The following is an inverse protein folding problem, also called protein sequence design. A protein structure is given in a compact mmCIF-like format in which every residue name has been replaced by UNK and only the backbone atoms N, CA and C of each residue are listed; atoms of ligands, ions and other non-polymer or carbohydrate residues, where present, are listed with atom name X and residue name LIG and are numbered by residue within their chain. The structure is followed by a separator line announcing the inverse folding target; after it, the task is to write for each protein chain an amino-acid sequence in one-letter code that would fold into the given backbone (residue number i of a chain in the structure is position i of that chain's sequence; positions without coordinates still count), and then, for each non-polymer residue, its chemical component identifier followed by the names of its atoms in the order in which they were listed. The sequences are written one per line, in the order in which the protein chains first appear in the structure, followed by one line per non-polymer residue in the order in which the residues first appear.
data_IF_038825747587
#
_entry.id   IF_038825747587
#
_cell.length_a   1.000
_cell.length_b   1.000
_cell.length_c   1.000
_cell.angle_alpha   90.00
_cell.angle_beta   90.00
_cell.angle_gamma   90.00
#
_symmetry.space_group_name_H-M   'P 1'
#
loop_
_entity.id
_entity.type
_entity.pdbx_description
1 polymer ?
#
# COMPACT_ATOMS: atom_id res chain seq x y z
N UNK A 1 52.51 22.76 54.02
CA UNK A 1 50.97 22.20 54.05
C UNK A 1 49.65 22.48 52.83
N UNK A 2 50.22 23.69 52.12
CA UNK A 2 49.16 25.05 51.49
C UNK A 2 49.32 23.76 50.15
N UNK A 3 49.70 23.24 49.56
CA UNK A 3 50.08 22.03 48.22
C UNK A 3 49.28 21.19 48.23
N UNK A 4 49.01 20.50 49.19
CA UNK A 4 48.03 19.31 49.31
C UNK A 4 46.53 19.51 49.38
N UNK A 5 45.82 20.52 49.68
CA UNK A 5 44.23 21.18 49.93
C UNK A 5 44.39 21.29 48.54
N UNK A 6 45.25 21.76 47.20
CA UNK A 6 45.11 22.04 46.12
C UNK A 6 45.05 21.14 45.35
N UNK A 7 45.27 19.88 45.48
CA UNK A 7 45.68 18.29 44.55
C UNK A 7 44.80 17.90 45.14
N UNK A 8 44.15 17.98 46.37
CA UNK A 8 43.02 17.07 46.85
C UNK A 8 41.70 17.85 46.19
N UNK A 9 41.13 19.17 45.82
CA UNK A 9 40.53 19.83 45.07
C UNK A 9 40.75 19.30 43.47
N UNK A 10 41.53 19.37 42.93
CA UNK A 10 41.99 18.62 41.52
C UNK A 10 41.44 17.47 41.92
N UNK A 11 41.95 16.63 42.32
CA UNK A 11 41.15 15.38 42.47
C UNK A 11 39.89 15.15 42.71
N UNK A 12 39.16 15.66 43.41
CA UNK A 12 38.01 15.70 43.34
C UNK A 12 36.96 15.96 42.25
N UNK A 13 37.61 17.59 41.87
CA UNK A 13 37.12 18.02 40.48
C UNK A 13 37.03 17.23 39.33
N UNK A 14 38.32 16.17 39.25
CA UNK A 14 38.53 15.19 37.89
C UNK A 14 37.69 13.96 38.30
N UNK A 15 37.32 13.52 39.79
CA UNK A 15 36.41 12.25 39.63
C UNK A 15 35.00 13.23 39.50
N UNK A 16 34.59 14.29 39.61
CA UNK A 16 33.51 14.51 39.35
C UNK A 16 33.25 15.23 38.18
N UNK A 17 34.35 15.73 37.17
CA UNK A 17 34.03 15.35 36.02
C UNK A 17 33.88 14.28 35.02
N UNK A 18 34.74 13.08 35.77
CA UNK A 18 34.41 11.20 35.29
C UNK A 18 33.49 11.14 35.20
N UNK A 19 32.39 11.88 36.58
CA UNK A 19 31.01 10.76 37.13
C UNK A 19 29.67 11.87 36.05
N UNK A 20 30.50 12.66 35.13
CA UNK A 20 29.29 12.51 34.10
C UNK A 20 29.22 11.28 33.14
N UNK A 21 28.07 10.54 33.44
CA UNK A 21 27.48 9.92 32.99
C UNK A 21 27.40 9.93 31.44
N UNK A 22 27.70 10.11 30.73
CA UNK A 22 26.66 10.24 28.96
C UNK A 22 25.81 9.70 29.41
N UNK A 23 24.56 9.87 29.40
CA UNK A 23 23.20 9.38 29.25
C UNK A 23 23.34 9.02 27.65
N UNK A 24 23.51 7.84 27.46
CA UNK A 24 23.00 7.89 25.90
C UNK A 24 22.10 7.96 26.09
N UNK A 25 21.82 8.86 25.34
CA UNK A 25 20.35 9.46 24.63
C UNK A 25 19.70 8.54 24.11
N UNK A 26 18.72 7.26 24.87
CA UNK A 26 17.84 6.45 24.93
C UNK A 26 17.04 7.38 23.78
N UNK A 27 16.54 7.41 22.46
CA UNK A 27 15.71 7.10 21.81
C UNK A 27 14.67 6.21 21.43
N UNK A 28 13.56 6.90 21.01
CA UNK A 28 12.46 5.87 20.45
C UNK A 28 12.56 5.21 19.57
N UNK A 29 11.90 3.87 19.62
CA UNK A 29 12.51 3.01 18.11
C UNK A 29 10.93 2.99 17.27
N UNK A 30 10.50 3.20 16.32
CA UNK A 30 9.36 3.38 15.51
C UNK A 30 9.27 2.58 14.51
N UNK A 31 7.86 1.48 14.57
CA UNK A 31 7.13 0.54 14.09
C UNK A 31 6.14 1.00 13.50
N UNK A 32 6.49 1.06 11.79
CA UNK A 32 5.36 1.69 11.21
C UNK A 32 5.11 0.34 10.07
N UNK A 33 3.88 -0.07 10.18
CA UNK A 33 3.03 -0.76 9.45
C UNK A 33 2.78 -0.96 7.41
N UNK A 34 3.16 -1.75 7.43
CA UNK A 34 3.41 -2.10 6.15
C UNK A 34 2.06 -3.33 5.67
N UNK A 35 0.86 -3.10 5.82
CA UNK A 35 0.02 -4.28 5.94
C UNK A 35 -1.21 -3.97 4.62
N UNK A 36 -1.77 -5.12 4.41
CA UNK A 36 -2.57 -5.10 2.96
C UNK A 36 -1.54 -4.34 1.90
N UNK A 37 -2.89 -4.20 1.02
CA UNK A 37 -2.21 -3.34 -0.55
C UNK A 37 -1.27 -3.07 -0.52
N UNK A 38 -0.25 -2.85 -1.52
CA UNK A 38 0.83 -1.99 -2.22
C UNK A 38 0.19 -0.96 -3.31
N UNK A 39 -0.22 0.21 -2.81
CA UNK A 39 -0.62 1.00 -3.42
C UNK A 39 -0.58 2.48 -3.22
N UNK A 40 -0.62 3.40 -3.61
CA UNK A 40 -0.20 4.81 -3.67
C UNK A 40 -0.88 5.24 -2.29
N UNK A 41 -1.83 5.41 -1.26
CA UNK A 41 -2.07 5.48 -0.24
C UNK A 41 -0.87 5.05 0.91
N UNK A 42 -0.87 3.42 0.74
CA UNK A 42 0.54 2.88 1.32
C UNK A 42 1.87 3.56 1.06
N UNK A 43 2.29 4.32 0.32
CA UNK A 43 3.31 4.94 -0.26
C UNK A 43 3.40 6.11 0.60
N UNK A 44 2.09 7.33 0.96
CA UNK A 44 1.85 8.39 1.08
C UNK A 44 1.97 8.16 2.77
N UNK A 45 1.14 7.14 3.25
CA UNK A 45 1.19 7.14 4.81
C UNK A 45 2.82 6.71 5.52
N UNK A 46 3.39 5.89 4.51
CA UNK A 46 4.67 6.08 4.92
C UNK A 46 5.76 6.37 4.47
N UNK A 47 5.52 7.44 3.60
CA UNK A 47 6.41 8.54 3.84
C UNK A 47 6.07 9.78 4.64
N UNK A 48 4.48 9.67 5.08
CA UNK A 48 4.42 10.62 6.14
C UNK A 48 4.78 10.23 7.37
N UNK A 49 5.05 9.31 7.74
CA UNK A 49 5.13 7.75 8.97
C UNK A 49 6.43 7.90 8.97
N UNK A 50 7.47 8.13 8.09
CA UNK A 50 8.96 7.97 8.26
C UNK A 50 9.34 9.26 8.08
N UNK A 51 8.96 10.76 7.95
CA UNK A 51 9.18 11.80 7.90
C UNK A 51 8.97 12.25 9.11
N UNK A 52 7.62 12.11 9.64
CA UNK A 52 7.43 12.32 10.81
C UNK A 52 8.62 11.63 12.30
N UNK A 53 8.78 9.86 11.97
CA UNK A 53 9.88 9.35 12.87
C UNK A 53 11.43 10.25 12.85
N UNK A 54 11.71 10.58 11.42
CA UNK A 54 12.86 11.14 11.36
C UNK A 54 13.20 12.81 11.84
N UNK A 55 11.97 12.91 12.02
CA UNK A 55 12.14 14.66 12.87
C UNK A 55 12.37 14.18 14.35
N UNK A 56 11.74 13.27 14.83
CA UNK A 56 11.94 12.35 16.26
C UNK A 56 13.60 12.10 16.57
N UNK A 57 14.11 12.12 15.62
CA UNK A 57 15.90 11.56 16.10
C UNK A 57 15.51 10.09 16.36
N UNK A 58 15.08 9.12 15.62
CA UNK A 58 14.72 7.73 15.88
C UNK A 58 16.20 6.98 16.10
N UNK A 59 16.13 6.01 17.05
CA UNK A 59 17.41 5.02 17.45
C UNK A 59 17.23 4.07 16.11
N UNK A 60 15.92 3.78 15.59
CA UNK A 60 15.95 2.56 14.39
C UNK A 60 14.53 2.50 14.07
N UNK A 61 14.30 2.46 12.89
CA UNK A 61 12.72 2.25 12.45
C UNK A 61 12.69 0.38 11.67
N UNK A 62 11.48 0.21 12.44
CA UNK A 62 11.27 -1.28 12.14
C UNK A 62 9.51 -0.98 11.35
N UNK A 63 9.66 -1.50 10.11
CA UNK A 63 9.02 -1.90 8.73
C UNK A 63 8.39 -2.89 9.37
N UNK A 64 6.73 -3.55 10.13
CA UNK A 64 6.13 -4.22 10.20
C UNK A 64 5.21 -5.31 9.07
N UNK A 65 5.66 -5.95 8.18
CA UNK A 65 5.32 -6.08 7.08
C UNK A 65 4.19 -7.24 7.28
N UNK A 66 3.04 -7.09 6.27
CA UNK A 66 1.62 -7.83 6.09
C UNK A 66 1.56 -7.99 5.07
N UNK A 67 1.67 -8.40 3.78
CA UNK A 67 1.32 -7.85 2.36
C UNK A 67 1.17 -8.88 1.31
N UNK A 68 0.19 -9.50 0.68
CA UNK A 68 0.29 -9.82 -0.93
C UNK A 68 0.99 -9.04 -1.83
N UNK A 69 1.39 -8.13 -1.68
CA UNK A 69 2.45 -7.47 -2.32
C UNK A 69 0.89 -5.99 -3.27
N UNK A 70 1.17 -5.63 -4.25
CA UNK A 70 0.52 -4.44 -5.16
C UNK A 70 1.65 -3.98 -5.96
N UNK A 71 1.27 -2.44 -6.35
CA UNK A 71 1.67 -1.95 -7.10
C UNK A 71 3.46 -1.65 -7.32
N UNK A 72 3.83 -2.10 -8.53
CA UNK A 72 5.44 -2.22 -8.96
C UNK A 72 5.70 -0.52 -8.89
N UNK A 73 5.43 0.25 -9.20
CA UNK A 73 5.38 1.85 -8.96
C UNK A 73 5.78 2.13 -7.64
N UNK A 74 4.63 1.99 -7.04
CA UNK A 74 4.77 2.05 -5.62
C UNK A 74 5.71 1.33 -4.70
N UNK A 75 5.79 0.13 -5.11
CA UNK A 75 7.13 -1.18 -4.38
C UNK A 75 8.18 -0.15 -4.39
N UNK A 76 8.33 0.32 -5.71
CA UNK A 76 10.06 1.31 -6.14
C UNK A 76 10.11 2.18 -5.25
N UNK A 77 9.10 3.03 -5.07
CA UNK A 77 9.11 4.73 -4.22
C UNK A 77 9.35 3.76 -3.01
N UNK A 78 8.79 3.08 -2.25
CA UNK A 78 8.80 2.82 -1.06
C UNK A 78 10.59 1.90 -0.65
N UNK A 79 10.75 1.46 -1.87
CA UNK A 79 12.31 0.51 -1.55
C UNK A 79 13.17 1.76 -1.80
N UNK A 80 13.28 3.03 -2.23
CA UNK A 80 14.02 4.86 -2.33
C UNK A 80 13.97 5.29 -1.08
N UNK A 81 12.25 4.93 -0.76
CA UNK A 81 12.10 5.98 0.95
C UNK A 81 13.06 4.90 1.58
N UNK A 82 12.75 3.91 1.93
CA UNK A 82 13.36 2.79 3.18
C UNK A 82 15.25 2.82 2.84
N UNK A 83 15.50 2.77 1.49
CA UNK A 83 17.30 2.91 1.09
C UNK A 83 17.68 4.23 1.93
N UNK A 84 17.43 5.32 1.40
CA UNK A 84 17.70 6.95 1.94
C UNK A 84 17.60 6.85 3.32
N UNK A 85 16.72 6.28 3.97
CA UNK A 85 17.19 6.49 5.54
C UNK A 85 18.33 6.09 6.29
N UNK A 86 18.69 6.97 6.95
CA UNK A 86 20.24 6.82 8.13
C UNK A 86 20.29 6.22 9.30
N UNK A 87 19.42 6.54 9.97
CA UNK A 87 19.53 5.72 10.64
C UNK A 87 18.97 3.87 10.54
N UNK A 88 19.01 2.96 11.32
CA UNK A 88 18.97 1.65 11.61
C UNK A 88 17.81 1.02 11.12
N UNK A 89 17.26 0.42 10.11
CA UNK A 89 16.13 -0.26 9.58
C UNK A 89 16.20 -1.38 9.38
N UNK A 90 14.47 -2.38 10.09
CA UNK A 90 14.39 -3.62 10.25
C UNK A 90 13.58 -3.78 9.38
N UNK A 91 13.73 -4.16 8.49
CA UNK A 91 11.82 -5.20 7.90
C UNK A 91 11.79 -6.34 8.65
N UNK A 92 10.28 -6.44 9.46
CA UNK A 92 9.63 -7.30 10.34
C UNK A 92 8.86 -8.27 9.28
N UNK A 93 8.89 -8.84 9.06
CA UNK A 93 7.73 -9.98 8.07
C UNK A 93 6.84 -10.08 9.41
N UNK A 94 5.82 -10.04 10.03
CA UNK A 94 4.77 -10.40 10.80
C UNK A 94 4.45 -11.95 10.37
N UNK A 95 3.81 -11.61 9.31
CA UNK A 95 3.12 -12.96 8.52
C UNK A 95 3.39 -13.39 7.40
N UNK A 96 3.59 -12.82 5.96
CA UNK A 96 4.02 -12.45 4.88
C UNK A 96 4.22 -10.96 4.27
N UNK A 97 5.35 -11.69 2.96
CA UNK A 97 5.90 -10.85 2.31
C UNK A 97 5.70 -11.22 0.71
N UNK A 98 4.58 -11.24 0.38
CA UNK A 98 4.50 -11.69 -0.90
C UNK A 98 4.28 -10.47 -2.12
N UNK A 99 4.89 -11.13 -3.32
CA UNK A 99 4.78 -9.95 -4.34
C UNK A 99 5.77 -8.72 -3.89
N UNK A 100 5.39 -7.67 -4.45
CA UNK A 100 5.89 -5.90 -3.91
C UNK A 100 6.56 -6.01 -2.37
N UNK A 101 6.27 -7.02 -1.76
CA UNK A 101 6.41 -7.48 -0.31
C UNK A 101 7.62 -7.96 -0.16
N UNK A 102 8.19 -8.38 -1.06
CA UNK A 102 9.73 -8.79 -1.11
C UNK A 102 10.63 -7.93 -1.83
N UNK A 103 10.40 -6.86 -2.68
CA UNK A 103 11.40 -5.93 -3.05
C UNK A 103 11.18 -4.87 -1.10
N UNK A 104 10.41 -4.21 -1.13
CA UNK A 104 10.04 -3.96 0.14
C UNK A 104 11.15 -4.19 1.40
N UNK A 105 11.00 -5.83 1.82
CA UNK A 105 11.44 -6.11 2.52
C UNK A 105 12.93 -6.25 2.66
N UNK A 106 13.44 -6.73 1.61
CA UNK A 106 15.01 -6.90 1.27
C UNK A 106 15.60 -5.02 0.84
N UNK A 107 14.75 -4.31 1.44
CA UNK A 107 15.17 -3.11 0.92
C UNK A 107 15.70 -2.33 2.55
N UNK A 108 15.52 -2.87 3.38
CA UNK A 108 15.94 -2.69 4.75
C UNK A 108 17.65 -3.02 5.20
N UNK A 109 18.60 -2.62 5.73
CA UNK A 109 19.28 -2.96 6.85
C UNK A 109 19.46 -4.85 6.77
N UNK A 110 18.54 -4.75 7.71
CA UNK A 110 18.28 -5.72 8.48
C UNK A 110 16.87 -6.45 8.60
N UNK A 111 16.33 -7.80 8.13
CA UNK A 111 15.00 -8.48 7.64
C UNK A 111 15.12 -9.55 9.33
N UNK A 112 14.22 -9.56 9.80
CA UNK A 112 13.86 -10.37 11.05
C UNK A 112 12.37 -11.24 10.19
N UNK A 113 11.93 -11.88 10.50
CA UNK A 113 10.52 -12.94 9.95
C UNK A 113 10.02 -13.70 11.18
N UNK A 114 8.85 -13.50 11.55
CA UNK A 114 8.11 -14.26 12.47
C UNK A 114 8.25 -15.98 12.19
N UNK A 115 7.97 -16.84 13.12
CA UNK A 115 8.20 -18.29 12.96
C UNK A 115 6.83 -18.36 12.22
N UNK A 116 5.83 -18.09 11.74
CA UNK A 116 4.76 -18.89 10.67
C UNK A 116 5.07 -17.81 9.44
N UNK A 117 5.79 -16.94 9.64
CA UNK A 117 5.63 -15.86 8.36
C UNK A 117 6.51 -16.40 7.02
N UNK A 118 6.12 -16.10 5.63
CA UNK A 118 6.69 -16.41 4.58
C UNK A 118 7.66 -15.41 3.86
N UNK A 119 8.38 -15.46 2.66
CA UNK A 119 8.54 -14.32 1.41
C UNK A 119 8.75 -15.18 0.45
N UNK A 120 8.00 -14.20 -1.02
CA UNK A 120 8.50 -14.90 -2.34
C UNK A 120 7.10 -14.28 -3.09
N UNK A 121 6.82 -15.87 -4.40
CA UNK A 121 5.77 -15.57 -5.01
C UNK A 121 6.01 -13.94 -5.94
N UNK A 122 6.76 -13.84 -6.04
CA UNK A 122 6.94 -11.97 -6.64
C UNK A 122 6.86 -11.63 -8.42
N UNK A 123 6.13 -12.31 -8.67
CA UNK A 123 6.15 -12.32 -10.34
C UNK A 123 5.12 -11.73 -10.79
N UNK A 124 5.30 -10.98 -11.92
CA UNK A 124 5.08 -9.77 -12.41
C UNK A 124 3.36 -10.34 -13.07
N UNK A 125 2.33 -9.04 -12.59
CA UNK A 125 0.80 -9.31 -13.20
C UNK A 125 0.47 -8.10 -14.27
N UNK A 126 0.99 -7.91 -15.51
CA UNK A 126 0.92 -8.67 -16.52
C UNK A 126 2.56 -9.32 -16.08
N UNK A 127 2.41 -10.41 -16.42
CA UNK A 127 3.58 -11.17 -16.75
C UNK A 127 4.41 -11.02 -18.36
N UNK A 128 4.80 -9.76 -18.77
CA UNK A 128 5.50 -9.23 -19.95
C UNK A 128 6.87 -8.98 -19.75
N UNK A 129 7.32 -9.27 -20.57
CA UNK A 129 9.30 -9.10 -20.96
C UNK A 129 10.08 -7.82 -20.04
N UNK A 130 9.13 -7.14 -20.91
CA UNK A 130 9.70 -5.60 -20.43
C UNK A 130 9.68 -5.35 -18.67
N UNK A 131 7.86 -5.78 -18.63
CA UNK A 131 7.98 -5.65 -16.99
C UNK A 131 9.12 -6.19 -15.83
N UNK A 132 9.15 -7.76 -16.36
CA UNK A 132 9.69 -8.48 -15.87
C UNK A 132 11.64 -8.21 -15.62
N UNK A 133 11.78 -7.62 -16.50
CA UNK A 133 12.73 -7.38 -16.93
C UNK A 133 12.86 -6.34 -15.79
N UNK A 134 12.89 -5.38 -15.56
CA UNK A 134 12.39 -3.67 -15.11
C UNK A 134 12.22 -4.51 -13.61
N UNK A 135 11.58 -5.42 -12.97
CA UNK A 135 11.33 -5.75 -11.72
C UNK A 135 12.49 -6.75 -11.00
N UNK A 136 12.45 -7.42 -12.18
CA UNK A 136 14.32 -8.23 -12.00
C UNK A 136 15.23 -7.57 -11.42
N UNK A 137 15.27 -6.32 -12.14
CA UNK A 137 16.54 -5.13 -12.17
C UNK A 137 16.29 -4.81 -10.76
N UNK A 138 15.02 -4.03 -10.55
CA UNK A 138 15.17 -3.31 -8.62
C UNK A 138 15.05 -4.62 -7.76
N UNK A 139 15.14 -5.57 -7.76
CA UNK A 139 15.19 -6.91 -6.53
C UNK A 139 16.33 -7.19 -6.89
N UNK A 140 17.13 -7.50 -7.95
CA UNK A 140 18.71 -7.18 -7.67
C UNK A 140 19.63 -6.26 -7.39
N UNK A 141 18.91 -5.09 -7.50
CA UNK A 141 19.78 -3.85 -7.13
C UNK A 141 19.88 -3.73 -5.64
N UNK A 142 18.40 -3.98 -4.95
CA UNK A 142 18.11 -4.56 -3.51
C UNK A 142 18.84 -5.10 -3.09
N UNK A 143 18.94 -6.21 -3.39
CA UNK A 143 19.55 -7.56 -3.09
C UNK A 143 21.31 -7.16 -2.73
N UNK A 144 22.09 -6.50 -4.31
CA UNK A 144 23.09 -6.58 -4.25
C UNK A 144 23.62 -5.36 -3.31
N UNK A 145 22.84 -4.25 -3.17
CA UNK A 145 23.17 -2.95 -1.92
C UNK A 145 22.97 -3.44 -0.57
N UNK A 146 21.99 -4.52 0.04
CA UNK A 146 22.00 -5.20 1.32
C UNK A 146 22.77 -6.37 1.91
N UNK A 147 23.57 -6.56 0.67
CA UNK A 147 24.33 -7.86 0.68
C UNK A 147 23.66 -9.50 0.69
N UNK A 148 22.59 -9.44 0.52
CA UNK A 148 21.41 -10.64 -0.05
C UNK A 148 21.92 -11.43 -1.53
N UNK A 149 21.66 -12.82 -1.42
CA UNK A 149 21.99 -13.45 -2.55
C UNK A 149 20.72 -12.84 -3.90
N UNK A 150 21.06 -12.16 -5.03
CA UNK A 150 20.59 -11.81 -5.64
C UNK A 150 19.66 -12.84 -6.59
N UNK A 151 20.56 -13.50 -6.88
CA UNK A 151 19.70 -15.32 -7.50
C UNK A 151 18.38 -15.88 -6.85
N UNK A 152 18.56 -16.21 -5.54
CA UNK A 152 17.48 -16.33 -4.79
C UNK A 152 16.79 -15.37 -4.66
N UNK A 153 16.88 -14.06 -5.15
CA UNK A 153 15.98 -12.91 -4.95
C UNK A 153 14.88 -12.78 -5.55
N UNK A 154 15.80 -13.27 -6.76
CA UNK A 154 15.19 -12.97 -8.28
C UNK A 154 14.82 -14.40 -8.84
N UNK A 155 14.71 -15.64 -8.44
CA UNK A 155 13.99 -16.87 -8.05
C UNK A 155 12.92 -16.63 -7.60
N UNK A 156 12.40 -15.22 -6.49
CA UNK A 156 11.32 -15.46 -5.98
C UNK A 156 10.23 -15.00 -7.70
N UNK A 157 10.48 -14.58 -8.32
CA UNK A 157 9.62 -13.68 -9.32
C UNK A 157 9.74 -13.89 -10.81
N UNK A 158 11.08 -14.74 -10.92
CA UNK A 158 11.38 -15.80 -12.58
C UNK A 158 11.30 -16.88 -12.00
N UNK A 159 9.85 -17.63 -12.77
CA UNK A 159 9.95 -19.28 -12.98
C UNK A 159 11.03 -19.86 -13.66
N UNK A 160 12.20 -19.04 -14.83
CA UNK A 160 12.90 -19.62 -15.12
C UNK A 160 14.25 -19.80 -14.82
N UNK A 161 14.66 -19.25 -13.19
CA UNK A 161 15.53 -19.40 -12.42
C UNK A 161 15.76 -21.43 -11.88
N UNK A 162 16.36 -21.60 -11.93
CA UNK A 162 16.65 -23.39 -11.56
C UNK A 162 18.04 -22.95 -10.32
N UNK A 163 17.12 -23.18 -9.27
CA UNK A 163 19.13 -23.13 -8.32
C UNK A 163 18.97 -24.60 -7.43
N UNK A 164 19.88 -25.29 -7.84
CA UNK A 164 20.20 -26.64 -7.31
C UNK A 164 20.14 -26.60 -5.52
N UNK A 165 19.39 -27.50 -5.49
CA UNK A 165 18.86 -27.99 -4.40
C UNK A 165 17.76 -26.95 -3.13
N UNK A 166 17.25 -25.99 -3.92
CA UNK A 166 16.47 -24.92 -3.77
C UNK A 166 14.79 -24.88 -4.41
N UNK A 167 15.09 -24.67 -5.41
CA UNK A 167 13.94 -24.70 -6.51
C UNK A 167 14.28 -25.35 -7.82
N UNK A 168 13.51 -26.00 -8.32
CA UNK A 168 13.29 -26.85 -9.69
C UNK A 168 12.77 -25.28 -10.61
N UNK A 169 13.29 -25.25 -11.76
CA UNK A 169 12.68 -24.46 -13.15
C UNK A 169 11.48 -24.68 -12.95
N UNK A 170 10.51 -23.65 -13.35
CA UNK A 170 9.35 -23.44 -13.88
C UNK A 170 8.10 -23.20 -12.72
N UNK A 171 9.01 -23.17 -11.39
CA UNK A 171 8.42 -23.04 -10.37
C UNK A 171 9.10 -21.29 -10.02
N UNK A 172 8.40 -20.68 -8.60
CA UNK A 172 8.13 -19.61 -7.97
C UNK A 172 8.49 -20.06 -6.62
N UNK A 173 9.60 -19.13 -6.26
CA UNK A 173 10.31 -19.76 -4.97
C UNK A 173 9.57 -18.83 -4.07
N UNK A 174 9.22 -19.38 -2.84
CA UNK A 174 8.09 -19.23 -1.43
C UNK A 174 9.10 -19.66 -0.15
N UNK A 175 9.53 -18.85 0.37
CA UNK A 175 10.50 -19.24 1.43
C UNK A 175 9.67 -19.07 2.84
N UNK A 176 9.27 -19.80 3.41
CA UNK A 176 9.44 -20.11 4.97
C UNK A 176 10.63 -19.27 5.90
N UNK A 177 10.40 -18.76 6.97
CA UNK A 177 11.38 -18.22 7.94
C UNK A 177 12.40 -18.97 7.69
N UNK A 178 12.45 -20.60 8.58
CA UNK A 178 13.57 -21.02 8.66
C UNK A 178 14.58 -21.07 7.47
N UNK A 179 13.51 -21.75 5.99
CA UNK A 179 14.49 -21.64 4.91
C UNK A 179 15.25 -20.07 4.45
N UNK A 180 14.43 -19.49 4.81
CA UNK A 180 14.77 -17.84 4.83
C UNK A 180 16.11 -17.12 5.15
N UNK A 181 15.99 -17.87 6.65
CA UNK A 181 17.24 -17.86 7.78
C UNK A 181 18.51 -18.76 7.24
N UNK A 182 18.14 -19.87 6.44
CA UNK A 182 19.29 -20.66 5.87
C UNK A 182 19.96 -20.15 5.06
N UNK A 183 19.32 -19.54 3.75
CA UNK A 183 19.53 -18.92 2.91
C UNK A 183 19.93 -17.61 3.23
N UNK A 184 20.04 -16.60 4.07
CA UNK A 184 21.04 -15.86 4.37
C UNK A 184 19.72 -14.60 4.17
N UNK A 185 18.40 -14.86 3.40
CA UNK A 185 17.47 -13.32 3.40
C UNK A 185 16.58 -12.62 4.72
N UNK A 186 16.82 -13.77 5.78
CA UNK A 186 16.17 -13.12 7.05
C UNK A 186 17.72 -13.46 7.95
N UNK A 187 17.91 -12.28 8.70
CA UNK A 187 18.89 -11.87 9.82
C UNK A 187 18.68 -12.50 10.88
N UNK A 188 17.37 -12.71 11.59
CA UNK A 188 16.93 -13.19 12.96
C UNK A 188 15.23 -14.01 12.83
N UNK A 189 14.73 -14.77 13.41
CA UNK A 189 13.67 -15.44 13.60
C UNK A 189 13.08 -15.27 15.07
N UNK A 190 12.18 -14.20 14.96
CA UNK A 190 11.62 -13.69 16.16
C UNK A 190 10.02 -13.10 16.15
N UNK A 191 9.57 -13.09 17.00
CA UNK A 191 8.18 -12.83 17.12
C UNK A 191 8.30 -11.32 18.13
N UNK A 192 9.42 -11.16 18.64
CA UNK A 192 9.40 -10.40 19.32
C UNK A 192 10.17 -8.80 19.07
N UNK A 193 9.62 -7.56 19.43
CA UNK A 193 10.35 -6.60 18.85
C UNK A 193 11.59 -6.58 19.99
N UNK A 194 11.72 -6.53 21.72
CA UNK A 194 12.48 -6.74 22.16
C UNK A 194 13.58 -7.55 22.20
N UNK A 195 13.42 -8.93 21.75
CA UNK A 195 14.51 -9.36 21.31
C UNK A 195 15.29 -9.52 19.52
N UNK A 196 14.20 -8.16 19.23
CA UNK A 196 14.88 -7.99 17.89
C UNK A 196 16.38 -6.75 17.83
N UNK A 197 15.42 -6.39 18.70
CA UNK A 197 16.18 -4.74 19.16
C UNK A 197 17.44 -4.86 19.84
N UNK A 198 17.43 -6.20 20.90
CA UNK A 198 18.51 -6.62 22.03
C UNK A 198 19.67 -7.75 20.78
N UNK A 199 18.99 -8.23 19.79
CA UNK A 199 19.91 -8.91 18.57
C UNK A 199 20.97 -7.88 17.86
N UNK A 200 20.24 -6.94 17.66
CA UNK A 200 20.92 -5.95 16.46
C UNK A 200 21.83 -5.04 17.66
N UNK A 201 21.76 -5.37 18.53
CA UNK A 201 22.16 -4.04 20.11
C UNK A 201 22.00 -2.76 19.65
N UNK A 202 20.31 -2.24 19.26
CA UNK A 202 19.64 -1.06 19.94
C UNK A 202 19.18 -1.22 20.92
N UNK A 203 19.61 -0.13 21.82
CA UNK A 203 19.13 0.85 23.02
C UNK A 203 18.38 1.66 22.52
N UNK A 204 17.27 1.65 23.37
CA UNK A 204 15.99 2.57 23.21
C UNK A 204 15.04 2.45 24.40
N UNK A 205 14.65 4.25 25.02
CA UNK A 205 14.13 4.38 25.83
C UNK A 205 12.62 3.65 25.50
N UNK A 206 11.38 3.80 24.35
CA UNK A 206 10.57 3.16 24.03
C UNK A 206 10.03 2.77 22.41
N UNK A 207 8.98 1.77 22.15
CA UNK A 207 8.79 1.54 21.19
C UNK A 207 7.84 2.59 21.02
N UNK A 208 7.40 2.92 19.90
CA UNK A 208 6.65 3.61 19.07
C UNK A 208 5.78 3.10 18.49
N UNK A 209 4.69 2.38 18.35
CA UNK A 209 3.80 2.25 17.35
C UNK A 209 2.94 2.72 16.33
N UNK A 210 3.08 3.36 15.09
CA UNK A 210 2.51 3.94 14.38
C UNK A 210 1.34 3.50 13.59
N UNK A 211 0.06 3.83 14.40
CA UNK A 211 -1.29 3.39 13.55
C UNK A 211 -1.15 4.28 11.83
N UNK A 212 -1.99 3.91 11.16
CA UNK A 212 -3.01 4.42 10.30
C UNK A 212 -3.95 5.00 10.88
N UNK A 213 -4.03 6.42 10.37
CA UNK A 213 -5.07 7.10 10.88
C UNK A 213 -6.41 6.85 10.24
N UNK A 214 -7.60 6.93 10.72
CA UNK A 214 -8.94 6.92 11.00
C UNK A 214 -9.03 7.27 9.22
N UNK A 215 -8.61 8.02 8.62
CA UNK A 215 -9.10 8.54 7.15
C UNK A 215 -8.11 7.98 6.37
N UNK A 216 -6.99 7.16 6.42
CA UNK A 216 -6.42 5.97 5.47
C UNK A 216 -6.69 4.76 5.74
N UNK A 217 -7.57 4.43 6.75
CA UNK A 217 -8.06 3.37 7.00
C UNK A 217 -9.35 3.40 6.05
N UNK A 218 -10.24 4.91 5.82
CA UNK A 218 -11.37 4.64 5.14
C UNK A 218 -10.99 5.08 4.06
N UNK A 219 -10.00 5.82 3.44
CA UNK A 219 -9.77 5.67 1.77
C UNK A 219 -9.13 4.77 1.35
N UNK A 220 -8.43 3.53 2.09
CA UNK A 220 -8.08 2.34 1.71
C UNK A 220 -9.45 1.54 1.73
N UNK A 221 -10.12 1.51 2.55
CA UNK A 221 -11.86 0.41 2.42
C UNK A 221 -12.33 1.45 0.92
N UNK A 222 -12.81 2.38 0.97
CA UNK A 222 -13.17 2.71 -0.11
C UNK A 222 -13.05 2.49 -1.26
N UNK A 223 -11.55 2.97 -1.54
CA UNK A 223 -10.91 2.62 -2.96
C UNK A 223 -10.76 1.14 -3.23
N UNK A 224 -11.21 0.01 -2.30
CA UNK A 224 -10.73 -1.30 -2.47
C UNK A 224 -11.79 -1.55 -3.73
N UNK A 225 -11.21 -2.83 -4.67
CA UNK A 225 -12.03 -2.58 -5.79
C UNK A 225 -13.39 -3.13 -5.57
N UNK A 226 -13.81 -4.52 -4.96
CA UNK A 226 -15.15 -4.83 -4.43
C UNK A 226 -15.77 -3.74 -3.89
N UNK A 227 -15.59 -2.76 -2.80
CA UNK A 227 -16.17 -1.68 -2.48
C UNK A 227 -16.27 -0.46 -3.86
N UNK A 228 -15.39 0.01 -4.22
CA UNK A 228 -16.33 0.80 -5.83
C UNK A 228 -16.66 0.19 -6.71
N UNK A 229 -16.91 -1.31 -6.91
CA UNK A 229 -17.54 -1.62 -7.82
C UNK A 229 -18.93 -1.75 -7.01
N UNK A 230 -19.17 -2.18 -6.24
CA UNK A 230 -20.48 -1.59 -5.16
C UNK A 230 -20.72 -0.05 -4.96
N UNK A 231 -20.16 0.84 -4.83
CA UNK A 231 -20.60 2.07 -4.85
C UNK A 231 -21.07 2.73 -6.69
N UNK A 232 -20.16 2.13 -7.44
CA UNK A 232 -20.44 2.14 -8.98
C UNK A 232 -21.67 1.50 -9.37
N UNK A 233 -22.24 0.69 -8.79
CA UNK A 233 -23.21 -0.13 -9.13
C UNK A 233 -24.61 0.66 -8.38
N UNK A 234 -24.30 1.10 -7.21
CA UNK A 234 -25.57 2.00 -6.20
C UNK A 234 -25.38 3.12 -7.07
N UNK A 235 -24.72 4.09 -7.56
CA UNK A 235 -24.78 5.32 -7.93
C UNK A 235 -25.33 4.85 -9.50
N UNK A 236 -24.81 3.84 -10.44
CA UNK A 236 -25.65 4.07 -11.38
C UNK A 236 -27.69 3.71 -11.07
N UNK A 237 -27.42 2.34 -10.25
CA UNK A 237 -29.12 2.35 -9.88
C UNK A 237 -29.62 3.44 -9.31
N UNK A 238 -28.86 4.28 -8.19
CA UNK A 238 -29.51 5.38 -8.35
C UNK A 238 -30.23 6.38 -8.91
N UNK A 239 -28.70 6.78 -10.16
CA UNK A 239 -28.93 7.36 -11.21
C UNK A 239 -30.57 7.02 -12.49
N UNK A 240 -30.77 5.53 -11.93
CA UNK A 240 -32.15 5.14 -13.61
C UNK A 240 -33.20 5.17 -11.99
N UNK A 241 -33.20 4.68 -11.20
CA UNK A 241 -34.47 5.16 -9.96
C UNK A 241 -34.87 6.77 -10.05
N UNK A 242 -33.79 7.75 -9.84
CA UNK A 242 -34.29 8.80 -10.52
C UNK A 242 -34.66 9.20 -11.69
N UNK A 243 -34.31 8.87 -13.20
CA UNK A 243 -34.46 9.13 -14.16
C UNK A 243 -36.20 8.83 -14.07
N UNK A 244 -36.66 7.63 -13.17
CA UNK A 244 -38.19 7.35 -13.14
C UNK A 244 -38.93 7.63 -12.53
N UNK A 245 -38.76 8.69 -11.34
CA UNK A 245 -39.16 9.07 -10.69
C UNK A 245 -39.67 11.00 -10.57
N UNK A 246 -41.07 11.68 -10.64
CA UNK A 246 -40.66 12.89 -10.63
C UNK A 246 -40.12 13.78 -9.80
N UNK A 247 -39.11 14.59 -10.17
CA UNK A 247 -38.31 15.12 -9.10
C UNK A 247 -37.34 14.85 -9.15
N UNK A 248 -36.26 15.80 -7.86
CA UNK A 248 -34.77 15.19 -7.54
C UNK A 248 -35.49 14.55 -5.81
N UNK A 249 -34.98 13.27 -5.70
CA UNK A 249 -35.98 12.36 -4.81
C UNK A 249 -34.23 11.33 -4.36
N UNK A 250 -34.77 10.16 -3.77
CA UNK A 250 -33.94 9.25 -2.78
C UNK A 250 -33.17 8.77 -3.95
N UNK A 251 -33.32 8.12 -5.05
CA UNK A 251 -32.47 7.75 -6.56
C UNK A 251 -31.14 8.67 -6.60
N UNK A 252 -31.93 10.30 -6.65
CA UNK A 252 -30.89 10.94 -6.93
C UNK A 252 -29.31 11.17 -5.82
N UNK A 253 -30.11 11.54 -5.04
CA UNK A 253 -29.23 11.44 -3.66
C UNK A 253 -28.83 10.08 -3.32
N UNK A 254 -29.12 9.41 -3.50
CA UNK A 254 -27.95 7.84 -3.13
C UNK A 254 -27.29 7.74 -4.68
N UNK A 255 -27.34 8.51 -5.55
CA UNK A 255 -26.22 8.33 -6.52
C UNK A 255 -25.36 9.36 -6.20
N UNK A 256 -25.55 10.39 -6.32
CA UNK A 256 -24.65 11.29 -5.31
C UNK A 256 -23.65 11.01 -4.36
N UNK A 257 -24.11 10.39 -3.44
CA UNK A 257 -23.59 10.05 -2.65
C UNK A 257 -22.66 8.85 -3.24
N UNK A 258 -23.16 7.74 -3.72
CA UNK A 258 -22.08 7.04 -3.97
C UNK A 258 -20.80 6.86 -5.35
N UNK A 259 -21.80 8.04 -6.18
CA UNK A 259 -20.51 8.81 -7.08
C UNK A 259 -19.60 9.75 -5.92
N UNK A 260 -19.91 10.12 -5.25
CA UNK A 260 -19.13 11.07 -4.44
C UNK A 260 -17.95 9.98 -3.42
N UNK A 261 -18.70 8.83 -2.88
CA UNK A 261 -17.97 8.11 -2.06
C UNK A 261 -17.01 7.36 -3.23
N UNK A 262 -17.08 7.03 -4.08
CA UNK A 262 -16.25 6.26 -5.01
C UNK A 262 -15.23 7.48 -5.52
N UNK A 263 -15.23 8.25 -5.80
CA UNK A 263 -14.34 9.34 -6.25
C UNK A 263 -13.26 9.85 -4.72
N UNK A 264 -14.48 10.54 -3.85
CA UNK A 264 -13.28 10.37 -2.91
C UNK A 264 -12.52 9.97 -2.16
N UNK A 265 -13.11 8.43 -2.20
CA UNK A 265 -12.17 7.46 -1.87
C UNK A 265 -10.66 7.25 -2.46
N UNK A 266 -11.00 7.18 -3.75
CA UNK A 266 -9.92 6.68 -4.64
C UNK A 266 -9.09 8.25 -4.96
N UNK A 267 -9.40 9.86 -4.62
CA UNK A 267 -8.67 10.89 -4.83
C UNK A 267 -8.17 10.44 -3.55
N UNK A 268 -8.47 10.41 -2.25
CA UNK A 268 -7.31 10.25 -1.19
C UNK A 268 -6.43 9.18 -1.16
N UNK A 269 -6.40 7.86 -1.88
CA UNK A 269 -5.06 7.25 -2.15
C UNK A 269 -4.73 7.40 -2.93
N UNK A 270 -4.81 8.86 -3.73
CA UNK A 270 -3.91 9.05 -4.93
C UNK A 270 -4.22 8.46 -6.45
N UNK A 271 -5.26 7.63 -6.36
CA UNK A 271 -5.64 7.05 -7.75
C UNK A 271 -6.07 7.76 -8.91
N UNK A 272 -7.30 8.47 -8.54
CA UNK A 272 -8.01 9.60 -8.87
C UNK A 272 -7.69 11.03 -9.04
N UNK A 273 -7.79 11.75 -9.35
CA UNK A 273 -7.29 13.14 -9.83
C UNK A 273 -8.75 13.76 -10.67
N UNK A 274 -8.84 15.24 -10.43
CA UNK A 274 -9.44 16.31 -10.63
C UNK A 274 -10.28 15.84 -12.21
N UNK A 275 -9.43 15.38 -12.99
CA UNK A 275 -9.63 15.49 -14.73
C UNK A 275 -10.67 14.67 -14.54
N UNK A 276 -10.69 13.18 -13.87
CA UNK A 276 -11.31 12.00 -13.62
C UNK A 276 -13.25 12.29 -13.54
N UNK A 277 -13.03 13.32 -12.28
CA UNK A 277 -13.74 14.23 -11.66
C UNK A 277 -14.82 14.70 -13.00
N UNK A 278 -13.90 15.73 -13.37
CA UNK A 278 -14.57 16.40 -14.56
C UNK A 278 -14.69 15.43 -15.86
N UNK A 279 -14.21 14.67 -16.19
CA UNK A 279 -14.90 13.74 -17.40
C UNK A 279 -15.97 12.79 -16.98
N UNK A 280 -16.25 12.43 -16.06
CA UNK A 280 -17.14 11.97 -15.39
C UNK A 280 -18.37 12.83 -15.61
N UNK A 281 -18.33 14.17 -14.88
CA UNK A 281 -19.24 14.88 -14.95
C UNK A 281 -20.02 15.43 -15.55
N UNK A 282 -18.85 15.53 -16.91
CA UNK A 282 -18.80 16.60 -18.11
C UNK A 282 -19.95 15.44 -19.13
N UNK A 283 -19.52 13.59 -19.21
CA UNK A 283 -20.05 12.23 -19.34
C UNK A 283 -21.83 12.43 -19.01
N UNK A 284 -22.01 12.84 -17.62
CA UNK A 284 -23.24 12.48 -16.90
C UNK A 284 -24.10 13.69 -17.66
N UNK A 285 -23.64 15.20 -17.80
CA UNK A 285 -24.30 16.18 -18.60
C UNK A 285 -24.68 15.95 -19.62
N UNK A 286 -23.69 15.08 -20.81
CA UNK A 286 -24.21 14.90 -22.08
C UNK A 286 -25.09 13.78 -22.27
N UNK A 287 -25.25 12.82 -21.30
CA UNK A 287 -26.21 11.63 -20.81
C UNK A 287 -27.39 12.37 -20.93
N UNK A 288 -27.57 13.44 -19.88
CA UNK A 288 -28.68 14.23 -19.66
C UNK A 288 -29.37 15.06 -20.58
N UNK A 289 -28.32 15.72 -21.50
CA UNK A 289 -28.76 16.07 -23.00
C UNK A 289 -29.73 15.23 -24.06
N UNK A 290 -29.05 13.95 -23.72
CA UNK A 290 -29.24 13.05 -24.55
C UNK A 290 -31.10 12.38 -24.30
N UNK A 291 -31.35 12.17 -22.89
CA UNK A 291 -32.59 12.17 -22.38
C UNK A 291 -33.62 12.99 -23.22
N UNK A 292 -33.22 14.53 -23.03
CA UNK A 292 -33.64 15.38 -23.21
C UNK A 292 -34.31 15.76 -24.88
N UNK A 293 -33.58 15.09 -25.57
CA UNK A 293 -33.64 15.14 -27.18
C UNK A 293 -34.03 14.18 -27.62
N UNK A 294 -34.81 13.83 -28.46
CA UNK A 294 -35.64 12.23 -29.24
C UNK A 294 -34.50 11.55 -29.72
N UNK A 295 -34.01 10.57 -29.38
CA UNK A 295 -33.42 9.89 -30.19
C UNK A 295 -31.89 9.74 -30.10
N UNK A 296 -31.06 8.43 -30.12
CA UNK A 296 -29.86 8.30 -29.51
C UNK A 296 -28.80 8.82 -30.30
N UNK A 297 -27.99 10.18 -30.26
CA UNK A 297 -26.99 10.65 -31.07
C UNK A 297 -25.64 10.85 -30.67
N UNK A 298 -25.15 11.85 -31.31
CA UNK A 298 -23.73 12.09 -30.33
C UNK A 298 -23.57 12.44 -29.01
N UNK A 299 -24.71 13.11 -28.15
CA UNK A 299 -24.34 13.38 -27.37
C UNK A 299 -24.12 12.22 -26.22
N UNK A 300 -25.22 11.16 -26.25
CA UNK A 300 -25.18 9.89 -25.70
C UNK A 300 -24.21 9.26 -25.87
N UNK A 301 -23.45 9.03 -27.02
CA UNK A 301 -21.82 8.28 -27.28
C UNK A 301 -21.40 8.76 -26.80
N UNK A 302 -20.98 9.90 -26.40
CA UNK A 302 -19.82 10.84 -26.14
C UNK A 302 -20.13 10.88 -24.70
N UNK A 303 -20.96 11.15 -24.24
CA UNK A 303 -21.58 10.90 -22.51
C UNK A 303 -20.86 9.00 -21.93
N UNK A 304 -21.14 8.30 -22.42
CA UNK A 304 -21.09 6.91 -22.29
C UNK A 304 -19.62 7.18 -22.23
N UNK A 305 -18.91 7.19 -23.42
CA UNK A 305 -17.41 7.30 -23.37
C UNK A 305 -16.82 8.09 -22.35
N UNK A 306 -17.27 9.30 -21.76
CA UNK A 306 -16.29 10.21 -21.15
C UNK A 306 -16.80 9.91 -19.29
N UNK A 307 -18.03 9.55 -19.89
CA UNK A 307 -18.50 8.55 -17.86
C UNK A 307 -16.99 7.24 -17.82
N UNK A 308 -17.48 6.39 -18.67
CA UNK A 308 -16.27 5.13 -18.44
C UNK A 308 -14.81 5.83 -18.39
N UNK A 309 -14.36 6.43 -18.90
CA UNK A 309 -12.90 7.52 -19.04
C UNK A 309 -12.70 8.00 -17.79
N UNK A 310 -13.44 8.78 -16.97
CA UNK A 310 -13.54 9.20 -15.73
C UNK A 310 -13.38 7.76 -14.67
N UNK A 311 -14.48 7.45 -15.01
CA UNK A 311 -14.58 5.93 -13.98
C UNK A 311 -13.00 4.91 -14.17
N UNK A 312 -12.67 4.90 -15.33
CA UNK A 312 -11.50 4.26 -15.07
C UNK A 312 -10.37 4.89 -15.05
N UNK A 313 -9.85 6.34 -15.17
CA UNK A 313 -8.89 7.03 -14.66
C UNK A 313 -8.77 7.32 -13.29
N UNK A 314 -10.06 6.80 -12.35
CA UNK A 314 -9.86 6.93 -11.24
C UNK A 314 -9.72 5.85 -10.33
N UNK A 315 -9.58 4.62 -10.93
CA UNK A 315 -8.96 3.48 -10.41
C UNK A 315 -7.37 3.09 -10.45
N UNK A 316 -6.87 2.28 -9.57
CA UNK A 316 -5.32 1.83 -9.90
C UNK A 316 -4.88 1.35 -10.72
N UNK A 317 -5.73 0.31 -11.21
CA UNK A 317 -5.00 -0.58 -12.92
C UNK A 317 -6.26 -0.01 -13.31
N UNK A 318 -5.84 0.09 -14.84
CA UNK A 318 -6.59 -0.41 -15.91
C UNK A 318 -7.58 -1.81 -15.46
N UNK A 319 -7.03 -2.77 -15.62
CA UNK A 319 -7.77 -3.90 -15.62
C UNK A 319 -8.86 -4.41 -14.23
N UNK A 320 -8.68 -3.96 -13.44
CA UNK A 320 -9.38 -3.84 -12.23
C UNK A 320 -10.57 -2.37 -12.70
N UNK A 321 -10.39 -1.64 -13.27
CA UNK A 321 -11.17 -0.60 -13.98
C UNK A 321 -12.73 -1.02 -14.55
N UNK A 322 -12.10 -1.67 -15.71
CA UNK A 322 -12.93 -2.27 -16.68
C UNK A 322 -13.42 -3.68 -16.19
N UNK A 323 -12.82 -4.15 -14.85
CA UNK A 323 -13.85 -5.03 -14.23
C UNK A 323 -15.30 -4.72 -13.45
N UNK A 324 -14.08 -3.97 -12.76
CA UNK A 324 -15.72 -3.31 -11.93
C UNK A 324 -16.67 -2.83 -12.75
N UNK A 325 -15.87 -2.11 -14.20
CA UNK A 325 -17.48 -1.00 -14.20
C UNK A 325 -18.54 -2.28 -14.99
N UNK A 326 -17.61 -2.94 -15.64
CA UNK A 326 -18.50 -4.01 -16.23
C UNK A 326 -19.78 -4.73 -15.46
N UNK A 327 -18.76 -5.21 -14.36
CA UNK A 327 -19.81 -6.14 -13.17
C UNK A 327 -20.60 -4.92 -12.82
N UNK A 328 -21.02 -3.87 -12.43
CA UNK A 328 -21.48 -2.74 -11.88
C UNK A 328 -22.60 -2.33 -12.97
N UNK A 329 -22.33 -2.36 -14.65
CA UNK A 329 -22.75 -2.29 -15.39
C UNK A 329 -24.30 -3.29 -15.64
N UNK A 330 -23.59 -4.82 -15.97
CA UNK A 330 -24.23 -5.93 -15.48
C UNK A 330 -25.23 -5.99 -14.84
N UNK A 331 -24.80 -5.60 -13.24
CA UNK A 331 -25.52 -5.67 -12.39
C UNK A 331 -26.86 -4.45 -12.63
N UNK A 332 -26.30 -3.66 -12.77
CA UNK A 332 -27.20 -2.53 -13.24
C UNK A 332 -28.31 -2.89 -14.22
N UNK A 333 -27.75 -3.19 -15.29
CA UNK A 333 -29.44 -3.69 -16.24
C UNK A 333 -29.54 -4.41 -15.70
N UNK A 334 -29.24 -5.57 -14.80
CA UNK A 334 -30.20 -6.97 -14.56
C UNK A 334 -31.53 -6.29 -13.04
N UNK A 335 -30.40 -5.40 -12.56
CA UNK A 335 -32.29 -4.60 -11.42
C UNK A 335 -33.27 -3.99 -12.14
N UNK A 336 -32.36 -3.10 -12.99
CA UNK A 336 -33.14 -2.23 -14.16
C UNK A 336 -34.37 -3.10 -14.81
N UNK A 337 -34.25 -4.15 -15.05
CA UNK A 337 -34.79 -5.07 -15.91
C UNK A 337 -35.95 -6.02 -15.16
N UNK A 338 -35.67 -5.77 -13.42
CA UNK A 338 -36.81 -6.16 -12.68
C UNK A 338 -37.41 -5.12 -12.16
N UNK A 339 -36.42 -4.38 -11.97
CA UNK A 339 -37.28 -3.16 -11.61
C UNK A 339 -38.48 -2.85 -12.74
N UNK A 340 -38.44 -2.39 -13.84
CA UNK A 340 -39.60 -1.99 -15.28
C UNK A 340 -40.23 -3.48 -14.99
N UNK A 341 -39.92 -4.48 -14.69
CA UNK A 341 -40.78 -5.90 -14.71
C UNK A 341 -41.75 -5.58 -13.50
N UNK A 342 -41.36 -5.81 -12.53
CA UNK A 342 -42.33 -5.39 -11.09
C UNK A 342 -42.78 -4.33 -10.00
N UNK A 343 -41.41 -3.14 -10.87
CA UNK A 343 -41.95 -2.21 -10.01
C UNK A 343 -43.25 -1.25 -10.80
N UNK A 344 -43.64 -1.79 -12.46
CA UNK A 344 -44.42 -0.99 -13.08
C UNK A 344 -45.76 -1.37 -12.92
N UNK A 345 -46.02 -2.36 -12.02
CA UNK A 345 -47.66 -3.09 -11.47
C UNK A 345 -47.96 -2.76 -10.40
N UNK A 346 -47.79 -1.56 -9.72
CA UNK A 346 -48.15 -0.82 -8.62
C UNK A 346 -49.21 0.63 -9.35
N UNK A 347 -50.74 -0.03 -9.49
CA UNK A 347 -51.10 1.47 -9.26
C UNK A 347 -51.43 2.56 -8.34
N UNK A 348 -50.80 3.46 -9.32
CA UNK A 348 -50.94 4.71 -8.39
C UNK A 348 -52.21 5.39 -9.13
#
# INVERSE_FOLDING_TARGET
MKNRKWLFCFLVIFLLINSISYSENEGNVYVIPIKGEINKATYHFLKNAVDDALSKNPKAIIFEIDTYGGLINEAEKIKNLIMDIKVPTISFVNNKAESAGVLITISSQNVVMAKSSTIGSAETIPNNEKTMSLWLSFLRDAAEIRGRDPQIIQAMADRDIEIEGIIEGGKLLNLNSREAKVHGISDLISDDYGEILDYFNIKYSNIVEVEEGAEIKIAKFLSNPYISTILLTLGFIGMIIEIFTPGFGVGGTLSIIAFALFFGGNMLVGNSEWTSIILFVAGLILLIIEVMVPGFGLPGISGIILVSIGIVFSMASLSTAILSLSVALIITVIITIFLIKYGYKSPF
#
